data_IF_274872460265
#
_entry.id   IF_274872460265
#
_cell.length_a   1.000
_cell.length_b   1.000
_cell.length_c   1.000
_cell.angle_alpha   90.00
_cell.angle_beta   90.00
_cell.angle_gamma   90.00
#
_symmetry.space_group_name_H-M   'P 1'
#
loop_
_entity.id
_entity.type
_entity.pdbx_description
1 polymer ?
#
# COMPACT_ATOMS: atom_id res chain seq x y z
N UNK A 1 -44.69 -3.24 -17.00
CA UNK A 1 -43.89 -4.15 -16.02
C UNK A 1 -44.69 -4.81 -14.82
N UNK A 2 -44.80 -6.00 -14.47
CA UNK A 2 -45.29 -6.78 -13.22
C UNK A 2 -44.65 -6.65 -11.87
N UNK A 3 -45.30 -6.71 -10.87
CA UNK A 3 -44.86 -6.11 -9.69
C UNK A 3 -44.19 -6.93 -9.16
N UNK A 4 -43.96 -8.45 -10.07
CA UNK A 4 -43.01 -9.67 -9.56
C UNK A 4 -41.57 -9.34 -10.38
N UNK A 5 -41.31 -8.68 -11.65
CA UNK A 5 -41.03 -8.48 -12.51
C UNK A 5 -39.90 -7.36 -11.77
N UNK A 6 -40.75 -6.26 -11.14
CA UNK A 6 -39.84 -5.08 -10.50
C UNK A 6 -39.21 -5.60 -8.93
N UNK A 7 -40.12 -6.57 -8.16
CA UNK A 7 -39.02 -7.83 -7.31
C UNK A 7 -38.20 -7.85 -7.75
N UNK A 8 -37.95 -8.65 -8.44
CA UNK A 8 -36.79 -9.93 -9.46
C UNK A 8 -35.61 -8.78 -9.69
N UNK A 9 -36.33 -7.62 -10.38
CA UNK A 9 -34.92 -6.68 -10.91
C UNK A 9 -34.22 -5.81 -9.53
N UNK A 10 -35.38 -6.02 -8.54
CA UNK A 10 -34.03 -5.16 -7.54
C UNK A 10 -34.14 -5.92 -6.14
N UNK A 11 -34.00 -7.03 -6.00
CA UNK A 11 -33.55 -8.19 -5.26
C UNK A 11 -32.26 -8.37 -5.18
N UNK A 12 -31.83 -8.28 -6.69
CA UNK A 12 -30.31 -9.28 -7.09
C UNK A 12 -29.54 -8.16 -6.45
N UNK A 13 -29.79 -7.09 -7.02
CA UNK A 13 -28.11 -5.69 -6.43
C UNK A 13 -28.67 -5.46 -5.39
N UNK A 14 -29.51 -6.40 -4.53
CA UNK A 14 -29.60 -6.05 -2.84
C UNK A 14 -28.90 -6.57 -2.18
N UNK A 15 -28.83 -8.18 -2.87
CA UNK A 15 -28.29 -9.63 -2.20
C UNK A 15 -26.21 -9.30 -2.76
N UNK A 16 -26.12 -8.46 -4.01
CA UNK A 16 -24.82 -8.45 -4.34
C UNK A 16 -24.14 -7.72 -3.50
N UNK A 17 -24.98 -6.33 -3.06
CA UNK A 17 -24.42 -5.51 -1.93
C UNK A 17 -24.12 -5.81 -0.78
N UNK A 18 -24.94 -6.90 0.08
CA UNK A 18 -24.84 -7.21 1.08
C UNK A 18 -23.86 -8.24 1.21
N UNK A 19 -23.53 -9.18 0.12
CA UNK A 19 -22.16 -9.84 -0.04
C UNK A 19 -20.99 -9.36 -0.15
N UNK A 20 -20.94 -8.49 -1.31
CA UNK A 20 -19.76 -7.75 -1.33
C UNK A 20 -19.26 -6.89 -0.09
N UNK A 21 -20.65 -5.89 0.75
CA UNK A 21 -19.98 -5.32 1.60
C UNK A 21 -19.48 -5.78 2.98
N UNK A 22 -20.02 -7.43 3.03
CA UNK A 22 -19.60 -8.02 4.21
C UNK A 22 -18.56 -8.47 3.92
N UNK A 23 -17.74 -8.60 2.88
CA UNK A 23 -16.31 -9.37 2.55
C UNK A 23 -15.79 -7.83 2.89
N UNK A 24 -15.86 -6.76 1.85
CA UNK A 24 -14.86 -5.79 1.86
C UNK A 24 -14.75 -5.15 3.32
N UNK A 25 -16.33 -5.08 3.89
CA UNK A 25 -15.84 -4.69 5.45
C UNK A 25 -14.81 -5.58 6.21
N UNK A 26 -15.16 -6.59 6.09
CA UNK A 26 -13.79 -7.56 6.59
C UNK A 26 -12.63 -7.76 6.32
N UNK A 27 -12.08 -7.52 5.16
CA UNK A 27 -11.05 -7.96 4.82
C UNK A 27 -10.26 -6.32 4.77
N UNK A 28 -10.90 -5.00 4.51
CA UNK A 28 -10.46 -3.80 4.56
C UNK A 28 -10.40 -3.63 6.67
N UNK A 29 -11.15 -4.16 7.59
CA UNK A 29 -11.03 -4.50 8.59
C UNK A 29 -9.49 -5.41 9.49
N UNK A 30 -9.09 -6.15 8.54
CA UNK A 30 -8.22 -7.41 8.83
C UNK A 30 -6.89 -6.42 8.36
N UNK A 31 -6.74 -5.73 7.50
CA UNK A 31 -5.49 -4.72 6.92
C UNK A 31 -5.57 -3.89 7.66
N UNK A 32 -6.15 -3.70 8.33
CA UNK A 32 -6.04 -2.07 9.57
C UNK A 32 -5.85 -2.89 11.46
N UNK A 33 -6.36 -3.88 11.63
CA UNK A 33 -6.56 -4.50 12.93
C UNK A 33 -5.31 -5.60 12.71
N UNK A 34 -4.67 -6.61 11.97
CA UNK A 34 -3.94 -7.08 11.74
C UNK A 34 -2.49 -7.26 11.61
N UNK A 35 -1.37 -7.89 12.23
CA UNK A 35 -0.04 -7.17 12.34
C UNK A 35 0.90 -8.40 11.50
N UNK A 36 1.65 -8.34 10.65
CA UNK A 36 2.67 -9.50 10.20
C UNK A 36 3.87 -8.57 10.71
N UNK A 37 4.81 -9.86 11.21
CA UNK A 37 6.19 -9.81 11.36
C UNK A 37 7.04 -9.21 10.39
N UNK A 38 7.72 -8.40 10.19
CA UNK A 38 8.58 -7.91 8.99
C UNK A 38 10.28 -7.83 9.74
N UNK A 39 11.29 -8.11 9.24
CA UNK A 39 12.52 -8.27 9.31
C UNK A 39 13.40 -7.95 8.37
N UNK A 40 14.88 -7.69 8.64
CA UNK A 40 16.02 -7.58 7.59
C UNK A 40 15.41 -6.13 6.68
N UNK A 41 15.60 -7.12 5.34
CA UNK A 41 15.72 -5.84 4.32
C UNK A 41 13.83 -5.55 3.84
N UNK A 42 13.48 -5.86 4.15
CA UNK A 42 11.62 -6.12 4.13
C UNK A 42 11.76 -4.85 5.00
N UNK A 43 11.84 -5.10 6.40
CA UNK A 43 11.56 -3.54 7.33
C UNK A 43 12.46 -2.45 6.82
N UNK A 44 13.44 -2.28 6.68
CA UNK A 44 14.35 -1.48 5.82
C UNK A 44 13.85 -0.90 4.61
N UNK A 45 13.29 -1.73 4.20
CA UNK A 45 12.21 -0.66 2.76
C UNK A 45 11.15 -0.62 3.08
N UNK A 46 10.46 -0.86 4.33
CA UNK A 46 8.78 0.21 4.98
C UNK A 46 9.77 1.29 5.67
N UNK A 47 10.75 1.38 6.10
CA UNK A 47 11.33 2.25 6.94
C UNK A 47 12.07 3.27 6.00
N UNK A 48 12.71 3.12 5.06
CA UNK A 48 12.85 3.98 3.94
C UNK A 48 11.57 4.41 3.35
N UNK A 49 10.28 3.87 3.44
CA UNK A 49 9.02 4.56 2.68
C UNK A 49 8.10 5.56 3.75
N UNK A 50 8.99 5.68 4.94
CA UNK A 50 8.25 6.70 6.10
C UNK A 50 7.59 5.71 6.94
N UNK A 51 7.41 4.68 6.68
CA UNK A 51 6.23 4.04 7.55
C UNK A 51 6.81 3.97 8.91
N UNK A 52 5.93 4.92 10.24
CA UNK A 52 6.47 5.33 11.41
C UNK A 52 6.03 4.55 12.57
N UNK A 53 6.17 4.48 13.18
CA UNK A 53 6.61 2.63 14.23
C UNK A 53 6.91 1.46 13.94
N UNK A 54 8.24 1.56 12.97
CA UNK A 54 9.25 0.61 13.29
C UNK A 54 10.09 0.93 14.43
N UNK A 55 9.64 1.02 15.60
CA UNK A 55 10.23 1.07 17.05
C UNK A 55 11.27 0.04 16.93
N UNK A 56 12.61 -0.10 17.18
CA UNK A 56 13.22 -0.49 17.05
C UNK A 56 13.17 -1.05 18.59
N UNK A 57 12.41 -2.46 18.58
CA UNK A 57 12.43 -3.33 19.83
C UNK A 57 13.56 -3.28 20.34
N UNK A 58 14.16 -2.45 21.12
CA UNK A 58 15.32 -2.97 21.63
C UNK A 58 15.12 -4.55 22.72
N UNK A 59 16.04 -5.06 22.57
CA UNK A 59 15.91 -6.22 22.09
C UNK A 59 15.85 -7.00 23.71
N UNK A 60 14.70 -7.28 24.44
CA UNK A 60 15.05 -7.70 26.03
C UNK A 60 15.97 -8.28 26.38
N UNK A 61 16.91 -8.50 26.68
CA UNK A 61 18.15 -9.56 27.08
C UNK A 61 18.99 -9.42 25.88
N UNK A 62 19.48 -8.84 24.42
CA UNK A 62 20.72 -8.39 24.18
C UNK A 62 21.13 -7.65 25.56
N UNK A 63 22.24 -9.17 25.82
CA UNK A 63 23.89 -8.56 26.79
C UNK A 63 24.25 -7.56 25.73
N UNK A 64 25.14 -6.40 26.65
CA UNK A 64 25.75 -5.75 25.66
C UNK A 64 26.54 -6.43 24.97
N UNK A 65 26.31 -6.11 23.73
CA UNK A 65 27.98 -6.88 22.72
C UNK A 65 29.19 -6.67 23.89
N UNK A 66 29.65 -8.00 23.96
CA UNK A 66 30.77 -7.99 24.93
C UNK A 66 31.84 -7.03 24.14
N UNK A 67 31.79 -5.84 25.48
CA UNK A 67 32.64 -4.63 24.93
C UNK A 67 33.99 -5.13 24.61
N UNK A 68 34.23 -4.63 23.06
CA UNK A 68 35.12 -5.38 22.18
C UNK A 68 36.38 -4.98 23.38
N UNK A 69 36.81 -6.14 23.30
CA UNK A 69 38.03 -6.14 24.77
C UNK A 69 39.15 -5.01 24.23
N UNK A 70 39.38 -4.08 25.47
CA UNK A 70 40.44 -3.08 25.66
C UNK A 70 41.21 -3.40 24.92
N UNK A 71 41.68 -2.43 23.10
CA UNK A 71 42.83 -2.62 22.72
C UNK A 71 44.06 -3.27 23.43
N UNK A 72 44.25 -4.37 23.41
CA UNK A 72 45.65 -4.81 23.80
C UNK A 72 46.62 -3.78 23.18
N UNK A 73 47.39 -3.34 24.99
CA UNK A 73 48.45 -2.25 24.42
C UNK A 73 49.39 -2.41 23.48
N UNK A 74 49.29 -1.94 22.06
CA UNK A 74 50.71 -2.25 20.87
C UNK A 74 51.82 -2.09 21.75
N UNK A 75 52.43 -3.10 21.57
CA UNK A 75 54.16 -3.20 22.51
C UNK A 75 54.80 -1.61 21.75
N UNK A 76 55.40 -0.36 22.59
CA UNK A 76 55.43 0.37 22.54
C UNK A 76 56.20 0.80 21.23
N UNK A 77 55.87 1.14 19.99
CA UNK A 77 56.86 1.24 18.97
C UNK A 77 57.29 2.66 19.37
N UNK A 78 58.73 3.13 19.80
CA UNK A 78 59.67 4.39 20.31
C UNK A 78 58.81 5.23 19.08
N UNK A 79 57.84 6.09 19.45
CA UNK A 79 57.95 7.68 18.81
C UNK A 79 59.24 8.60 18.91
N UNK A 80 59.05 8.88 17.18
CA UNK A 80 60.56 9.14 16.96
C UNK A 80 59.82 10.75 17.47
N UNK A 81 61.03 11.51 18.51
CA UNK A 81 60.46 13.02 19.70
C UNK A 81 60.86 13.66 18.33
N UNK A 82 59.75 14.67 18.01
CA UNK A 82 59.29 15.76 16.99
C UNK A 82 60.00 16.92 17.91
N UNK A 83 60.95 17.47 17.25
CA UNK A 83 61.75 18.89 17.85
C UNK A 83 60.12 19.99 18.04
N UNK A 84 60.23 20.83 19.00
CA UNK A 84 59.42 22.36 19.03
C UNK A 84 59.82 23.20 17.80
N UNK A 85 58.95 23.20 16.87
CA UNK A 85 59.69 24.44 16.05
C UNK A 85 58.92 25.73 16.60
N UNK A 86 59.80 26.24 16.45
CA UNK A 86 59.14 27.74 16.96
C UNK A 86 58.46 28.71 16.32
N UNK A 87 57.31 29.34 16.64
CA UNK A 87 56.43 30.04 16.33
C UNK A 87 57.25 31.74 16.10
N UNK A 88 57.13 32.36 14.90
CA UNK A 88 57.79 33.49 15.01
C UNK A 88 56.41 34.62 15.63
N UNK A 89 56.93 35.76 15.79
CA UNK A 89 55.74 36.72 16.74
C UNK A 89 54.68 37.25 15.72
N UNK A 90 53.54 36.84 15.87
CA UNK A 90 52.22 37.86 14.90
C UNK A 90 52.32 39.47 15.44
N UNK A 91 52.80 40.72 14.92
CA UNK A 91 52.27 41.92 14.81
C UNK A 91 51.00 42.32 14.99
N UNK A 92 50.40 43.31 15.65
CA UNK A 92 49.06 44.25 15.84
C UNK A 92 49.16 44.75 14.40
N UNK A 93 47.72 44.51 14.24
CA UNK A 93 47.67 44.96 12.88
C UNK A 93 45.88 45.97 12.96
N UNK A 94 46.14 47.09 13.16
CA UNK A 94 44.67 47.75 13.47
C UNK A 94 43.99 47.94 12.21
N UNK A 95 43.34 47.58 11.57
CA UNK A 95 42.00 48.35 10.40
C UNK A 95 40.59 48.74 11.21
N UNK A 96 40.25 49.65 10.44
CA UNK A 96 39.19 50.56 10.40
C UNK A 96 37.54 50.03 10.30
N UNK A 97 36.41 50.87 10.22
CA UNK A 97 35.53 49.86 11.11
C UNK A 97 34.90 49.49 10.15
N UNK A 98 33.84 48.25 10.89
CA UNK A 98 32.44 47.69 9.95
C UNK A 98 32.04 47.73 8.79
N UNK A 99 32.09 47.32 7.85
CA UNK A 99 31.25 46.94 6.49
C UNK A 99 30.53 45.60 7.55
N UNK A 100 29.14 45.74 7.42
CA UNK A 100 28.20 45.14 7.70
C UNK A 100 28.06 43.99 7.05
N UNK A 101 28.65 42.49 7.51
CA UNK A 101 28.18 41.59 7.32
C UNK A 101 27.15 40.70 7.03
N UNK A 102 26.67 41.23 5.38
CA UNK A 102 25.06 40.36 5.57
C UNK A 102 25.36 38.77 6.05
N UNK A 103 24.91 38.36 7.30
CA UNK A 103 25.52 37.07 7.59
C UNK A 103 24.63 36.59 6.55
N UNK A 104 24.76 35.78 5.39
CA UNK A 104 24.16 34.52 4.51
C UNK A 104 24.00 33.36 5.64
N UNK A 105 22.97 33.63 5.90
CA UNK A 105 22.42 32.29 6.69
C UNK A 105 22.62 31.13 5.89
N UNK A 106 23.78 30.49 6.21
CA UNK A 106 24.07 29.24 5.65
C UNK A 106 22.81 28.52 5.80
N UNK A 107 21.82 28.07 5.04
CA UNK A 107 20.86 27.23 4.89
C UNK A 107 21.54 26.32 5.63
N UNK A 108 21.92 25.20 6.36
CA UNK A 108 22.20 23.86 6.98
C UNK A 108 21.18 23.03 5.84
N UNK A 109 21.75 22.47 4.68
CA UNK A 109 20.83 21.22 4.27
C UNK A 109 19.98 20.34 5.05
N UNK A 110 18.86 20.57 4.70
CA UNK A 110 17.91 19.66 5.23
C UNK A 110 18.93 18.60 5.62
N UNK A 111 18.05 17.86 6.71
CA UNK A 111 19.19 16.68 7.19
C UNK A 111 18.83 15.45 6.02
N UNK A 112 19.73 15.12 5.69
CA UNK A 112 19.50 13.65 4.16
C UNK A 112 19.10 12.90 5.05
N UNK A 113 17.56 12.60 4.76
CA UNK A 113 16.65 11.15 5.07
C UNK A 113 17.70 10.17 5.08
N UNK A 114 17.84 9.91 6.51
CA UNK A 114 18.35 8.57 6.92
C UNK A 114 17.63 7.49 6.10
N UNK A 115 19.04 6.62 5.50
CA UNK A 115 18.95 5.06 4.53
C UNK A 115 18.97 4.13 5.36
N UNK A 116 17.70 3.69 5.72
CA UNK A 116 18.06 2.16 6.72
C UNK A 116 18.27 0.73 5.49
N UNK A 117 18.83 -0.10 6.02
CA UNK A 117 19.36 -0.89 5.16
C UNK A 117 19.07 -2.43 6.13
N UNK A 118 19.20 -3.52 5.96
CA UNK A 118 18.60 -4.81 6.34
C UNK A 118 19.30 -4.88 7.87
N UNK A 119 20.33 -4.66 8.24
CA UNK A 119 21.39 -4.71 9.30
C UNK A 119 21.03 -3.98 10.32
N UNK A 120 20.36 -2.78 10.42
CA UNK A 120 19.20 -2.18 11.18
C UNK A 120 17.66 -2.68 11.65
N UNK A 121 17.66 -3.83 11.41
CA UNK A 121 16.76 -4.52 11.63
C UNK A 121 16.83 -6.21 11.86
N UNK A 122 17.75 -6.27 12.54
CA UNK A 122 18.25 -7.70 12.75
C UNK A 122 17.11 -8.49 14.03
N UNK A 123 16.10 -7.92 13.99
CA UNK A 123 14.62 -8.47 15.24
C UNK A 123 13.69 -8.37 14.45
N UNK A 124 12.37 -9.35 14.10
CA UNK A 124 11.12 -9.48 13.67
C UNK A 124 10.35 -7.48 14.21
N UNK A 125 9.93 -6.93 13.91
CA UNK A 125 9.54 -5.77 13.71
C UNK A 125 8.04 -5.91 13.44
N UNK A 126 6.69 -5.91 14.36
CA UNK A 126 5.56 -6.25 13.89
C UNK A 126 4.68 -4.43 13.36
N UNK A 127 4.01 -5.17 11.81
CA UNK A 127 4.08 -3.75 11.74
C UNK A 127 2.25 -3.99 11.25
N UNK A 128 1.39 -2.85 10.77
CA UNK A 128 -0.30 -2.97 10.63
C UNK A 128 0.10 -4.21 8.89
N UNK A 129 -0.65 -5.22 8.48
CA UNK A 129 -0.82 -6.04 7.84
C UNK A 129 -1.04 -5.10 6.47
N UNK A 130 -1.67 -3.62 6.72
CA UNK A 130 -1.84 -2.90 5.14
C UNK A 130 -0.07 -2.91 4.75
N UNK A 131 1.05 -2.85 5.29
CA UNK A 131 2.03 -2.65 5.09
C UNK A 131 2.60 -3.71 3.85
N UNK A 132 1.78 -5.05 3.84
CA UNK A 132 2.62 -5.66 2.98
C UNK A 132 1.55 -5.75 1.71
N UNK A 133 0.86 -4.62 1.66
CA UNK A 133 0.03 -4.18 0.29
C UNK A 133 1.82 -3.36 -0.53
N UNK A 134 1.95 -2.28 0.31
CA UNK A 134 3.31 -1.76 0.13
C UNK A 134 4.20 -2.77 -0.35
N UNK A 135 4.70 -3.55 0.57
CA UNK A 135 6.30 -4.19 -0.04
C UNK A 135 5.61 -5.27 -1.09
N UNK A 136 4.09 -5.53 -1.59
CA UNK A 136 3.76 -6.21 -2.69
C UNK A 136 4.50 -5.70 -3.88
N UNK A 137 3.85 -4.22 -3.87
CA UNK A 137 4.11 -2.96 -4.95
C UNK A 137 5.67 -2.96 -4.93
N UNK A 138 6.46 -2.93 -4.38
CA UNK A 138 7.85 -3.00 -4.07
C UNK A 138 8.55 -3.80 -5.35
N UNK A 139 8.27 -5.22 -4.19
CA UNK A 139 8.39 -6.54 -5.00
C UNK A 139 7.98 -6.33 -6.11
N UNK A 140 6.60 -5.89 -6.70
CA UNK A 140 5.97 -6.11 -8.10
C UNK A 140 7.19 -5.12 -9.18
N UNK A 141 7.72 -4.23 -8.42
CA UNK A 141 8.78 -3.30 -9.46
C UNK A 141 10.13 -4.18 -9.64
N UNK A 142 10.23 -5.01 -8.38
CA UNK A 142 12.34 -5.19 -8.11
C UNK A 142 11.75 -6.44 -8.10
N UNK A 143 10.82 -7.33 -9.46
CA UNK A 143 10.36 -9.12 -9.08
C UNK A 143 11.81 -10.28 -9.41
N UNK A 144 12.13 -10.68 -8.27
CA UNK A 144 13.18 -11.70 -8.27
C UNK A 144 12.27 -13.00 -8.00
N UNK A 145 13.59 -13.84 -8.85
CA UNK A 145 12.76 -15.57 -8.89
C UNK A 145 12.96 -16.30 -7.53
N UNK A 146 12.93 -17.36 -7.25
CA UNK A 146 13.10 -18.41 -6.41
C UNK A 146 14.25 -18.48 -6.16
N UNK A 147 15.37 -17.90 -6.81
CA UNK A 147 17.02 -18.03 -6.37
C UNK A 147 17.32 -16.72 -5.84
N UNK A 148 16.39 -15.84 -6.23
CA UNK A 148 16.68 -14.04 -5.73
C UNK A 148 17.34 -13.67 -6.84
N UNK A 149 17.24 -13.83 -7.83
CA UNK A 149 17.52 -13.34 -9.13
C UNK A 149 16.81 -11.93 -10.17
N UNK A 150 17.52 -11.00 -10.17
CA UNK A 150 16.39 -10.31 -10.26
C UNK A 150 15.58 -10.90 -11.78
N UNK A 151 14.11 -10.66 -12.26
CA UNK A 151 13.49 -11.08 -13.11
C UNK A 151 13.62 -9.68 -14.17
N UNK A 152 13.34 -9.89 -15.53
CA UNK A 152 13.15 -9.15 -16.65
C UNK A 152 11.89 -7.60 -16.81
N UNK A 153 10.99 -8.56 -16.28
CA UNK A 153 9.34 -8.18 -16.03
C UNK A 153 9.00 -7.42 -15.29
N UNK A 154 8.81 -6.24 -14.91
CA UNK A 154 8.75 -5.39 -13.95
C UNK A 154 6.86 -5.35 -13.33
N UNK A 155 6.25 -6.02 -12.51
CA UNK A 155 4.60 -5.92 -12.97
C UNK A 155 3.94 -4.38 -12.84
N UNK A 156 4.61 -3.24 -12.14
CA UNK A 156 4.31 -2.25 -11.94
C UNK A 156 5.26 -1.03 -12.51
N UNK A 157 4.86 0.11 -12.73
CA UNK A 157 6.17 1.16 -13.10
C UNK A 157 6.80 1.80 -11.98
N UNK A 158 7.87 1.78 -11.87
CA UNK A 158 9.14 2.42 -11.05
C UNK A 158 8.23 3.33 -10.28
N UNK A 159 7.70 4.24 -10.60
CA UNK A 159 7.45 5.07 -9.79
C UNK A 159 6.33 4.88 -8.59
N UNK A 160 5.79 4.28 -8.87
CA UNK A 160 4.73 3.64 -8.22
C UNK A 160 5.71 2.74 -6.56
N UNK A 161 6.78 2.20 -7.34
CA UNK A 161 7.86 2.09 -5.97
C UNK A 161 8.28 3.04 -4.87
N UNK A 162 8.85 4.31 -5.70
CA UNK A 162 9.83 4.90 -5.32
C UNK A 162 9.04 6.03 -4.19
N UNK A 163 9.75 6.57 -3.00
CA UNK A 163 9.29 7.09 -2.29
C UNK A 163 8.12 6.69 -1.26
N UNK A 164 7.21 7.70 -1.09
CA UNK A 164 6.19 7.15 -0.08
C UNK A 164 4.77 6.63 -0.88
N UNK A 165 4.86 6.34 -2.35
CA UNK A 165 3.84 6.16 -3.31
C UNK A 165 3.39 4.70 -2.80
N UNK A 166 3.67 3.84 -2.64
CA UNK A 166 3.32 2.60 -1.74
C UNK A 166 3.10 2.78 -0.94
N UNK A 167 2.94 3.48 0.01
CA UNK A 167 2.34 3.77 1.39
C UNK A 167 1.08 4.36 0.90
N UNK A 168 0.91 5.10 0.55
CA UNK A 168 -0.34 5.85 -0.14
C UNK A 168 -1.31 5.03 -0.83
N UNK A 169 -0.48 4.00 -1.66
CA UNK A 169 -1.24 3.37 -2.56
C UNK A 169 -1.98 1.77 -1.15
N UNK A 170 -1.28 1.69 -0.36
CA UNK A 170 -1.56 0.94 0.43
C UNK A 170 -2.99 1.42 1.53
N UNK A 171 -2.96 2.46 1.59
CA UNK A 171 -3.72 3.19 2.54
C UNK A 171 -5.07 3.33 1.59
N UNK A 172 -4.48 3.94 0.70
CA UNK A 172 -6.21 3.69 -0.49
C UNK A 172 -6.49 2.78 -1.09
N UNK A 173 -6.13 1.49 -0.94
CA UNK A 173 -6.44 0.48 -1.26
C UNK A 173 -7.55 -0.45 0.04
N UNK A 174 -7.07 0.24 1.32
CA UNK A 174 -7.72 0.03 2.52
C UNK A 174 -8.84 0.23 2.73
N UNK A 175 -8.93 1.94 2.65
CA UNK A 175 -9.77 2.70 2.45
C UNK A 175 -11.30 2.59 1.65
N UNK A 176 -10.64 2.08 0.58
CA UNK A 176 -11.83 1.99 -0.55
C UNK A 176 -12.16 0.62 -0.30
N UNK A 177 -11.55 -0.49 0.04
CA UNK A 177 -12.37 -1.57 0.54
C UNK A 177 -13.28 -0.90 1.61
N UNK A 178 -12.99 -0.72 2.78
CA UNK A 178 -13.56 -0.05 4.22
C UNK A 178 -14.70 -0.22 4.03
N UNK A 179 -14.46 1.79 3.15
CA UNK A 179 -15.89 2.54 2.85
C UNK A 179 -16.06 2.06 2.12
N UNK A 180 -15.82 1.35 1.15
CA UNK A 180 -16.52 1.10 -0.24
C UNK A 180 -17.64 0.15 0.21
N UNK A 181 -16.82 -1.14 1.14
CA UNK A 181 -17.96 -1.89 1.77
C UNK A 181 -19.36 -1.43 2.64
N UNK A 182 -19.11 -0.19 3.52
CA UNK A 182 -19.92 0.28 3.78
C UNK A 182 -20.85 1.41 2.90
N UNK A 183 -20.06 1.79 2.11
CA UNK A 183 -20.90 2.68 1.27
C UNK A 183 -21.93 1.76 0.47
N UNK A 184 -21.72 0.70 0.01
CA UNK A 184 -22.49 -0.48 -0.45
C UNK A 184 -23.55 -0.92 0.26
N UNK A 185 -23.39 -1.32 2.04
CA UNK A 185 -24.13 -1.90 2.65
C UNK A 185 -25.20 -1.08 2.78
N UNK A 186 -24.96 0.19 2.92
CA UNK A 186 -26.18 1.66 3.07
C UNK A 186 -27.14 2.12 1.41
N UNK A 187 -26.16 1.61 0.56
CA UNK A 187 -26.58 1.65 -0.86
C UNK A 187 -26.23 3.36 -1.00
N UNK A 188 -25.13 3.65 -0.70
CA UNK A 188 -24.70 5.72 -0.77
C UNK A 188 -23.51 5.40 -2.07
N UNK A 189 -23.68 6.05 -2.96
CA UNK A 189 -22.84 6.43 -3.96
C UNK A 189 -22.24 4.89 -4.41
N UNK A 190 -23.28 3.87 -5.37
CA UNK A 190 -23.21 2.48 -5.06
C UNK A 190 -22.73 2.45 -6.67
N UNK A 191 -22.78 3.37 -7.06
CA UNK A 191 -21.44 2.68 -8.93
C UNK A 191 -20.39 3.49 -8.43
N UNK A 192 -19.99 4.72 -7.68
CA UNK A 192 -18.73 4.87 -7.54
C UNK A 192 -18.22 3.71 -6.61
N UNK A 193 -18.71 3.00 -5.28
CA UNK A 193 -18.08 2.70 -4.18
C UNK A 193 -17.84 1.28 -5.27
N UNK A 194 -19.10 0.78 -5.99
CA UNK A 194 -18.75 -0.69 -6.70
C UNK A 194 -17.58 -0.29 -7.52
N UNK A 195 -16.84 0.54 -8.49
CA UNK A 195 -15.84 0.92 -9.51
C UNK A 195 -14.73 1.09 -8.52
N UNK A 196 -14.41 1.78 -7.16
CA UNK A 196 -13.33 1.56 -6.24
C UNK A 196 -12.80 -0.08 -5.95
N UNK A 197 -13.62 -0.69 -5.78
CA UNK A 197 -14.04 -1.94 -5.43
C UNK A 197 -13.29 -2.85 -6.78
N UNK A 198 -13.55 -2.35 -7.74
CA UNK A 198 -13.65 -3.40 -8.85
C UNK A 198 -12.45 -3.49 -9.24
N UNK A 199 -11.60 -2.08 -9.24
CA UNK A 199 -10.27 -1.34 -9.12
C UNK A 199 -9.02 -2.06 -8.50
N UNK A 200 -9.73 -2.44 -7.40
CA UNK A 200 -8.82 -3.44 -5.80
C UNK A 200 -8.93 -4.42 -6.27
N UNK A 201 -9.65 -5.35 -6.89
CA UNK A 201 -9.80 -6.42 -7.16
C UNK A 201 -8.79 -6.55 -9.08
N UNK A 202 -9.16 -5.82 -9.32
CA UNK A 202 -8.54 -5.72 -10.93
C UNK A 202 -7.12 -6.03 -10.42
N UNK A 203 -6.46 -5.18 -9.58
CA UNK A 203 -5.27 -4.49 -9.31
C UNK A 203 -4.76 -5.87 -8.19
N UNK A 204 -5.60 -6.46 -7.06
CA UNK A 204 -5.24 -7.81 -6.74
C UNK A 204 -4.89 -8.90 -7.42
N UNK A 205 -5.65 -9.01 -8.60
CA UNK A 205 -5.54 -10.30 -9.50
C UNK A 205 -4.17 -9.91 -10.66
N UNK A 206 -3.80 -8.93 -10.97
CA UNK A 206 -2.84 -8.22 -11.50
C UNK A 206 -1.15 -9.08 -10.75
N UNK A 207 -1.65 -8.26 -9.56
CA UNK A 207 0.03 -8.60 -8.06
C UNK A 207 0.01 -9.37 -8.05
N UNK A 208 -1.24 -10.43 -7.46
CA UNK A 208 -1.05 -11.83 -6.81
C UNK A 208 -1.11 -12.96 -7.82
N UNK A 209 -2.14 -13.09 -9.31
CA UNK A 209 -2.30 -14.39 -10.01
C UNK A 209 -1.42 -14.30 -11.34
N UNK A 210 -2.05 -13.02 -12.32
CA UNK A 210 -1.59 -12.62 -13.76
C UNK A 210 -0.37 -12.33 -13.65
N UNK A 211 -0.05 -11.65 -13.13
CA UNK A 211 1.56 -10.55 -12.97
C UNK A 211 2.51 -12.00 -12.76
N UNK A 212 2.12 -12.77 -11.90
CA UNK A 212 3.85 -13.99 -11.44
C UNK A 212 3.28 -14.92 -12.39
N UNK A 213 2.42 -14.94 -13.21
CA UNK A 213 2.37 -16.14 -13.78
C UNK A 213 3.05 -15.58 -15.52
N UNK A 214 2.76 -14.28 -15.46
CA UNK A 214 3.47 -14.05 -17.07
C UNK A 214 5.02 -13.42 -16.55
N UNK A 215 4.82 -13.06 -15.84
CA UNK A 215 6.99 -13.29 -14.86
C UNK A 215 7.66 -14.59 -14.72
N UNK A 216 6.88 -15.41 -14.40
CA UNK A 216 7.77 -16.73 -14.76
C UNK A 216 7.72 -17.79 -15.68
N UNK A 217 7.55 -16.87 -17.36
CA UNK A 217 7.46 -17.50 -18.43
C UNK A 217 6.59 -18.54 -18.84
N UNK A 218 5.86 -19.20 -17.45
CA UNK A 218 5.32 -20.22 -17.48
C UNK A 218 3.90 -19.96 -17.91
N UNK A 219 2.96 -19.04 -18.34
CA UNK A 219 1.93 -18.39 -18.54
C UNK A 219 0.94 -19.34 -19.30
N UNK A 220 -0.33 -19.91 -19.05
CA UNK A 220 -1.16 -20.38 -19.72
C UNK A 220 -1.88 -19.66 -20.85
N UNK A 221 -2.14 -19.82 -22.32
CA UNK A 221 -2.57 -18.41 -22.39
C UNK A 221 -2.01 -17.26 -22.43
N UNK A 222 -0.71 -17.14 -22.27
CA UNK A 222 -0.03 -15.96 -22.32
C UNK A 222 -0.38 -15.14 -20.95
N UNK A 223 -1.05 -15.67 -20.08
CA UNK A 223 -1.28 -14.66 -19.01
C UNK A 223 -2.10 -15.06 -17.71
N UNK A 224 -2.64 -16.72 -17.85
CA UNK A 224 -3.26 -17.30 -16.86
C UNK A 224 -1.71 -18.31 -15.72
N UNK A 225 -2.14 -18.70 -14.61
CA UNK A 225 -1.06 -19.55 -14.10
C UNK A 225 -1.29 -20.80 -14.14
N UNK A 226 -0.04 -21.45 -15.03
CA UNK A 226 -0.29 -22.69 -15.15
C UNK A 226 -0.41 -24.19 -14.51
N UNK A 227 -1.89 -23.65 -13.95
CA UNK A 227 -2.33 -24.78 -13.03
C UNK A 227 -3.62 -25.73 -14.14
N UNK A 228 -3.70 -26.95 -13.83
CA UNK A 228 -4.04 -27.88 -14.19
C UNK A 228 -5.50 -27.44 -14.40
N UNK A 229 -6.12 -27.83 -15.80
CA UNK A 229 -7.94 -27.24 -16.10
C UNK A 229 -8.87 -27.57 -14.97
N UNK A 230 -8.97 -28.53 -14.50
CA UNK A 230 -10.11 -29.37 -13.83
C UNK A 230 -9.18 -29.19 -12.32
N UNK A 231 -8.10 -28.79 -11.73
CA UNK A 231 -7.75 -28.86 -9.95
C UNK A 231 -8.71 -27.23 -9.72
N UNK A 232 -9.53 -27.86 -8.98
CA UNK A 232 -10.39 -26.22 -8.32
C UNK A 232 -10.10 -25.92 -7.18
N UNK A 233 -8.73 -26.68 -6.44
CA UNK A 233 -8.01 -25.74 -5.83
C UNK A 233 -7.19 -25.32 -5.90
N UNK A 234 -6.27 -25.34 -7.15
CA UNK A 234 -5.04 -24.07 -7.94
C UNK A 234 -6.13 -23.22 -7.96
N UNK A 235 -7.19 -22.97 -8.61
CA UNK A 235 -7.71 -21.96 -9.10
C UNK A 235 -8.89 -21.55 -8.17
N UNK A 236 -8.58 -21.62 -6.81
CA UNK A 236 -9.74 -21.25 -5.96
C UNK A 236 -9.64 -19.92 -5.52
N UNK A 237 -8.48 -19.53 -5.62
CA UNK A 237 -8.05 -18.19 -5.36
C UNK A 237 -8.64 -16.87 -6.48
N UNK A 238 -7.75 -17.15 -7.65
CA UNK A 238 -8.51 -16.76 -8.91
C UNK A 238 -9.65 -16.22 -9.29
N UNK A 239 -10.84 -17.31 -9.37
CA UNK A 239 -11.46 -17.70 -9.00
C UNK A 239 -12.70 -17.14 -8.35
N UNK A 240 -12.30 -17.06 -7.00
CA UNK A 240 -12.62 -16.06 -6.25
C UNK A 240 -12.82 -14.54 -6.35
N UNK A 241 -11.33 -14.26 -6.52
CA UNK A 241 -11.18 -12.74 -6.84
C UNK A 241 -11.74 -12.37 -8.36
N UNK A 242 -11.89 -13.14 -9.29
CA UNK A 242 -12.92 -12.88 -10.39
C UNK A 242 -13.83 -12.92 -10.01
N UNK A 243 -14.87 -13.51 -9.46
CA UNK A 243 -16.18 -13.70 -9.23
C UNK A 243 -16.91 -12.35 -8.48
N UNK A 244 -15.85 -12.06 -7.65
CA UNK A 244 -15.92 -10.40 -6.85
C UNK A 244 -15.64 -9.33 -7.61
N UNK A 245 -14.88 -9.46 -8.29
CA UNK A 245 -14.98 -8.32 -9.79
C UNK A 245 -16.03 -8.20 -10.73
N UNK A 246 -16.39 -9.13 -11.25
CA UNK A 246 -17.36 -9.46 -11.65
C UNK A 246 -19.03 -9.29 -11.21
N UNK A 247 -18.94 -9.02 -9.23
CA UNK A 247 -20.06 -9.12 -9.04
C UNK A 247 -20.14 -7.21 -8.38
N UNK A 248 -18.97 -6.59 -8.44
CA UNK A 248 -18.68 -5.32 -8.21
C UNK A 248 -18.78 -4.51 -9.74
N UNK A 249 -18.56 -4.96 -11.12
CA UNK A 249 -18.75 -4.60 -12.49
C UNK A 249 -20.30 -5.15 -12.54
N UNK A 250 -20.84 -5.90 -12.16
CA UNK A 250 -22.42 -5.78 -11.99
C UNK A 250 -23.09 -4.74 -11.29
N UNK A 251 -22.58 -4.02 -10.48
CA UNK A 251 -23.35 -2.73 -9.29
C UNK A 251 -22.85 -1.65 -9.86
N UNK A 252 -21.63 -1.58 -10.54
CA UNK A 252 -21.28 -0.47 -11.38
C UNK A 252 -22.13 -0.20 -12.75
N UNK A 253 -23.09 -0.75 -13.55
CA UNK A 253 -23.45 -1.26 -14.31
C UNK A 253 -25.07 -0.83 -14.46
N UNK A 254 -25.66 -2.43 -13.43
CA UNK A 254 -26.89 -2.25 -12.98
C UNK A 254 -27.39 -1.12 -11.79
N UNK A 255 -26.49 -0.61 -11.13
CA UNK A 255 -26.41 -0.01 -10.09
C UNK A 255 -27.44 -0.23 -8.69
N UNK A 256 -27.54 0.28 -8.06
CA UNK A 256 -27.89 0.17 -6.48
C UNK A 256 -29.27 -1.00 -6.00
N UNK A 257 -30.61 -0.64 -7.32
CA UNK A 257 -31.83 -1.74 -6.98
C UNK A 257 -32.68 -1.07 -6.48
N UNK A 258 -33.69 -1.26 -6.24
CA UNK A 258 -34.94 -0.02 -5.56
C UNK A 258 -35.35 -0.10 -4.07
N UNK A 259 -33.84 -0.56 -2.96
CA UNK A 259 -34.15 -0.52 -1.68
C UNK A 259 -32.56 0.35 -1.46
N UNK A 260 -31.80 1.24 -2.28
CA UNK A 260 -31.20 1.74 -1.81
C UNK A 260 -31.25 3.33 -1.75
N UNK A 261 -30.22 3.44 -0.69
CA UNK A 261 -30.45 5.53 -0.46
C UNK A 261 -30.31 6.10 -1.66
N UNK A 262 -29.06 6.16 -2.14
CA UNK A 262 -29.46 6.50 -3.56
C UNK A 262 -30.95 6.45 -4.24
N UNK A 263 -31.41 5.68 -4.72
CA UNK A 263 -33.04 6.10 -5.07
C UNK A 263 -33.90 7.06 -3.96
N UNK A 264 -33.81 6.83 -3.02
CA UNK A 264 -34.83 7.99 -1.82
C UNK A 264 -33.73 9.37 -1.70
N UNK A 265 -32.59 9.42 -2.48
CA UNK A 265 -32.03 10.74 -2.45
C UNK A 265 -32.74 11.42 -3.32
N UNK A 266 -32.21 10.72 -4.73
CA UNK A 266 -32.57 11.46 -5.94
C UNK A 266 -34.23 11.66 -6.34
N UNK A 267 -34.98 11.26 -5.85
CA UNK A 267 -36.49 11.32 -5.70
C UNK A 267 -36.74 10.75 -6.79
N UNK A 268 -38.09 9.83 -6.17
CA UNK A 268 -38.72 9.04 -7.33
C UNK A 268 -39.44 10.40 -8.53
N UNK A 269 -39.09 10.28 -9.27
CA UNK A 269 -40.00 10.94 -10.57
C UNK A 269 -41.63 11.23 -9.73
N UNK A 270 -42.17 11.83 -9.70
CA UNK A 270 -43.81 12.06 -9.35
C UNK A 270 -43.99 11.45 -10.50
N UNK A 271 -44.70 10.60 -10.86
CA UNK A 271 -45.61 10.14 -12.04
C UNK A 271 -47.07 10.62 -11.49
N UNK A 272 -47.12 11.81 -12.22
CA UNK A 272 -47.75 12.54 -12.34
C UNK A 272 -49.30 11.90 -13.23
N UNK A 273 -49.96 11.07 -12.49
CA UNK A 273 -50.89 10.22 -12.51
C UNK A 273 -52.39 11.76 -13.25
N UNK A 274 -51.61 11.61 -14.48
CA UNK A 274 -52.85 12.32 -15.43
C UNK A 274 -54.14 11.94 -15.30
N UNK A 275 -54.91 12.58 -14.65
CA UNK A 275 -56.18 12.48 -14.71
C UNK A 275 -56.70 11.82 -15.86
N UNK A 276 -57.56 10.92 -15.68
CA UNK A 276 -58.26 10.03 -17.00
C UNK A 276 -59.07 11.41 -17.26
N UNK A 277 -59.07 11.39 -18.59
CA UNK A 277 -59.47 12.59 -19.31
C UNK A 277 -61.03 12.40 -19.25
N UNK A 278 -61.94 13.08 -19.15
CA UNK A 278 -63.25 12.90 -18.79
C UNK A 278 -63.69 12.53 -20.10
N UNK A 279 -64.97 11.38 -20.05
CA UNK A 279 -65.62 10.62 -21.53
C UNK A 279 -65.89 12.40 -22.15
N UNK A 280 -65.65 12.15 -23.76
CA UNK A 280 -66.07 13.50 -24.44
C UNK A 280 -67.93 12.88 -24.62
N UNK A 281 -68.20 13.84 -24.30
CA UNK A 281 -70.02 13.85 -24.55
C UNK A 281 -70.47 14.38 -25.94
#
# INVERSE_FOLDING_TARGET
MTSREHMAVSVAPLFLRLALSIVFIWTGLGKLMTDMSVSGERAAVLANMGVSGLQRVAQPGAAPSPTAPAPIPSPMVKEPKQEPKKDPAKAPVSGPPALISVIAQQSTPPPTAATFTAADFPNETRVAQLYGIALLLHDAVQPTDREGKPVRFPLAPSFIATGSWPWWLAWAAALTELLGGFLLLFGLFTRLAALGIACVMLTAIWLTQIGPAVQSGNASLGFLPPYPAFDVKAWQTLLWQLCLLCAAMNLVFAGSGGLSMDRAISGRPVVNKTKPAAPAK
#
